data_IF_287197224244
#
_entry.id   IF_287197224244
#
_cell.length_a   1.000
_cell.length_b   1.000
_cell.length_c   1.000
_cell.angle_alpha   90.00
_cell.angle_beta   90.00
_cell.angle_gamma   90.00
#
_symmetry.space_group_name_H-M   'P 1'
#
loop_
_entity.id
_entity.type
_entity.pdbx_description
1 polymer ?
#
# COMPACT_ATOMS: atom_id res chain seq x y z
N UNK A 1 -26.38 1.76 2.18
CA UNK A 1 -26.33 3.04 1.52
C UNK A 1 -25.73 3.50 2.99
N UNK A 2 -26.29 4.31 4.22
CA UNK A 2 -25.92 4.81 5.24
C UNK A 2 -25.21 4.55 6.20
N UNK A 3 -25.03 3.33 6.14
CA UNK A 3 -23.70 2.62 6.78
C UNK A 3 -21.96 3.25 6.02
N UNK A 4 -22.46 2.55 4.75
CA UNK A 4 -21.31 2.97 3.92
C UNK A 4 -20.44 4.54 3.87
N UNK A 5 -21.39 5.51 4.15
CA UNK A 5 -21.08 6.66 3.68
C UNK A 5 -20.92 7.58 4.87
N UNK A 6 -21.45 6.67 6.12
CA UNK A 6 -21.27 7.00 7.43
C UNK A 6 -19.49 6.67 7.68
N UNK A 7 -19.11 5.40 7.66
CA UNK A 7 -17.84 5.07 7.42
C UNK A 7 -17.10 6.02 6.82
N UNK A 8 -17.25 6.12 5.53
CA UNK A 8 -16.73 6.74 4.67
C UNK A 8 -16.30 8.11 5.09
N UNK A 9 -17.02 8.79 5.46
CA UNK A 9 -17.04 9.96 6.10
C UNK A 9 -15.96 9.68 7.90
N UNK A 10 -16.78 9.33 8.47
CA UNK A 10 -15.76 8.80 9.96
C UNK A 10 -14.19 9.12 8.97
N UNK A 11 -13.75 7.75 8.30
CA UNK A 11 -12.56 7.60 7.73
C UNK A 11 -11.90 8.65 6.76
N UNK A 12 -12.86 9.43 6.05
CA UNK A 12 -12.27 10.82 5.87
C UNK A 12 -11.81 12.08 6.46
N UNK A 13 -12.63 12.00 7.65
CA UNK A 13 -12.29 12.61 8.85
C UNK A 13 -11.15 12.46 9.79
N UNK A 14 -10.87 11.12 9.74
CA UNK A 14 -9.83 10.77 10.61
C UNK A 14 -8.48 11.10 9.98
N UNK A 15 -8.51 10.39 8.76
CA UNK A 15 -7.42 10.90 7.42
C UNK A 15 -7.12 12.23 7.12
N UNK A 16 -8.32 12.86 7.61
CA UNK A 16 -7.39 14.80 7.39
C UNK A 16 -7.00 15.41 9.16
N UNK A 17 -7.49 14.68 9.76
CA UNK A 17 -6.95 14.93 11.00
C UNK A 17 -5.54 14.28 11.75
N UNK A 18 -4.98 13.27 11.03
CA UNK A 18 -3.98 12.70 10.92
C UNK A 18 -2.65 13.81 10.15
N UNK A 19 -3.14 14.32 8.86
CA UNK A 19 -2.39 15.14 7.81
C UNK A 19 -2.03 16.39 8.49
N UNK A 20 -3.30 17.17 9.10
CA UNK A 20 -3.28 18.41 9.93
C UNK A 20 -2.18 18.21 10.92
N UNK A 21 -2.40 17.33 11.60
CA UNK A 21 -1.78 17.08 13.41
C UNK A 21 -0.44 17.92 13.41
N UNK A 22 -0.29 18.49 13.96
CA UNK A 22 1.27 19.28 14.67
C UNK A 22 2.09 18.35 15.27
N UNK A 23 1.74 17.23 15.95
CA UNK A 23 2.61 16.58 16.63
C UNK A 23 2.72 15.24 16.54
N UNK A 24 3.53 14.42 16.78
CA UNK A 24 3.46 12.95 16.85
C UNK A 24 2.41 12.01 17.50
N UNK A 25 1.78 12.65 19.07
CA UNK A 25 0.69 12.23 19.83
C UNK A 25 -0.57 12.58 18.87
N UNK A 26 -0.88 13.69 18.59
CA UNK A 26 -1.96 13.69 17.72
C UNK A 26 -1.86 12.70 16.65
N UNK A 27 -0.79 13.30 15.79
CA UNK A 27 -0.75 12.01 14.81
C UNK A 27 -1.63 10.24 15.27
N UNK A 28 -0.60 9.81 16.41
CA UNK A 28 -1.32 8.67 16.42
C UNK A 28 -2.51 8.00 17.09
N UNK A 29 -3.34 9.57 17.78
CA UNK A 29 -4.82 9.21 18.17
C UNK A 29 -5.42 8.93 16.77
N UNK A 30 -5.19 10.09 15.76
CA UNK A 30 -6.00 9.62 14.30
C UNK A 30 -5.31 8.57 13.43
N UNK A 31 -4.25 8.20 13.86
CA UNK A 31 -3.63 6.56 13.33
C UNK A 31 -4.50 5.61 13.95
N UNK A 32 -5.13 5.74 14.92
CA UNK A 32 -6.03 4.53 15.24
C UNK A 32 -7.18 4.75 14.66
N UNK A 33 -7.86 6.18 14.51
CA UNK A 33 -9.13 6.60 14.25
C UNK A 33 -8.87 6.05 12.50
N UNK A 34 -8.03 5.83 11.79
CA UNK A 34 -7.91 5.52 10.72
C UNK A 34 -8.10 3.78 10.61
N UNK A 35 -6.86 3.23 11.66
CA UNK A 35 -6.60 2.16 11.82
C UNK A 35 -8.59 1.31 12.08
N UNK A 36 -9.25 1.90 12.84
CA UNK A 36 -10.63 1.51 13.26
C UNK A 36 -11.86 1.34 12.05
N UNK A 37 -11.43 2.78 11.11
CA UNK A 37 -12.21 2.86 10.25
C UNK A 37 -12.00 1.60 8.98
N UNK A 38 -11.00 1.45 8.85
CA UNK A 38 -10.31 0.69 7.56
C UNK A 38 -10.98 -0.66 8.12
N UNK A 39 -11.08 -0.93 9.68
CA UNK A 39 -11.70 -2.28 10.24
C UNK A 39 -13.43 -2.46 9.56
N UNK A 40 -13.74 -1.44 9.95
CA UNK A 40 -15.34 -1.48 9.47
C UNK A 40 -15.47 -1.40 7.97
N UNK A 41 -14.69 -0.49 7.07
CA UNK A 41 -14.82 -1.05 5.68
C UNK A 41 -14.19 -1.94 5.23
N UNK A 42 -13.16 -2.59 5.40
CA UNK A 42 -13.00 -3.79 4.92
C UNK A 42 -14.05 -4.86 5.19
N UNK A 43 -14.38 -4.67 6.38
CA UNK A 43 -15.72 -5.91 7.17
C UNK A 43 -16.82 -5.06 6.90
N UNK A 44 -16.85 -4.46 5.66
CA UNK A 44 -18.55 -4.02 5.52
C UNK A 44 -19.09 -5.37 5.13
N UNK A 45 -18.95 -6.41 4.43
CA UNK A 45 -19.65 -7.23 4.25
C UNK A 45 -19.63 -8.35 5.36
N UNK A 46 -19.48 -8.28 6.57
CA UNK A 46 -18.88 -8.96 7.90
C UNK A 46 -20.22 -10.42 7.49
N UNK A 47 -21.05 -10.31 7.09
CA UNK A 47 -21.87 -11.60 6.76
C UNK A 47 -21.07 -13.05 6.10
N UNK A 48 -20.13 -12.43 5.05
CA UNK A 48 -18.94 -13.33 4.53
C UNK A 48 -17.78 -13.88 5.58
N UNK A 49 -17.58 -14.86 5.96
CA UNK A 49 -16.85 -15.24 6.59
C UNK A 49 -15.32 -14.67 6.12
N UNK A 50 -14.94 -15.19 4.58
CA UNK A 50 -14.09 -13.91 4.50
C UNK A 50 -13.56 -12.44 4.44
N UNK A 51 -14.36 -11.97 4.49
CA UNK A 51 -14.51 -10.43 4.51
C UNK A 51 -14.69 -10.02 6.03
N UNK A 52 -15.06 -11.09 6.95
CA UNK A 52 -14.62 -10.54 8.59
C UNK A 52 -13.21 -11.37 8.92
N UNK A 53 -12.92 -12.64 8.28
CA UNK A 53 -11.20 -12.59 8.78
C UNK A 53 -10.49 -11.61 7.65
N UNK A 54 -10.80 -11.18 6.66
CA UNK A 54 -9.69 -10.15 6.37
C UNK A 54 -9.52 -8.81 6.92
N UNK A 55 -11.07 -8.39 7.59
CA UNK A 55 -10.70 -7.22 8.88
C UNK A 55 -10.10 -7.75 9.63
N UNK A 56 -11.03 -8.97 10.56
CA UNK A 56 -9.54 -9.34 11.75
C UNK A 56 -8.42 -9.25 11.26
N UNK A 57 -7.57 -10.08 10.69
CA UNK A 57 -6.46 -10.24 10.10
C UNK A 57 -5.71 -8.49 9.56
N UNK A 58 -6.67 -7.88 8.96
CA UNK A 58 -6.09 -6.41 8.95
C UNK A 58 -6.09 -5.73 9.84
N UNK A 59 -6.66 -5.52 10.81
CA UNK A 59 -6.92 -5.13 12.11
C UNK A 59 -5.39 -5.44 13.43
N UNK A 60 -5.38 -6.91 13.26
CA UNK A 60 -4.59 -7.44 13.98
C UNK A 60 -3.08 -7.32 13.79
N UNK A 61 -3.00 -7.75 12.48
CA UNK A 61 -1.52 -6.83 11.78
C UNK A 61 -1.15 -5.47 11.92
N UNK A 62 -1.78 -4.54 11.85
CA UNK A 62 -1.72 -3.04 12.06
C UNK A 62 -0.67 -2.87 13.46
N UNK A 63 -2.04 -3.66 14.50
CA UNK A 63 -2.15 -3.54 15.63
C UNK A 63 -0.89 -3.39 16.25
N UNK A 64 -0.11 -4.56 15.97
CA UNK A 64 1.13 -5.30 16.35
C UNK A 64 2.07 -3.84 15.65
N UNK A 65 2.10 -2.73 14.85
CA UNK A 65 2.61 -2.09 14.28
C UNK A 65 2.38 -0.76 15.40
N UNK A 66 1.29 -0.90 15.57
CA UNK A 66 0.69 0.48 16.44
C UNK A 66 1.11 0.77 17.60
N UNK A 67 1.20 -0.86 18.42
CA UNK A 67 1.68 -0.53 19.11
C UNK A 67 3.36 -0.66 19.28
N UNK A 68 4.18 -0.74 18.40
CA UNK A 68 5.04 -0.58 18.29
C UNK A 68 5.47 1.03 18.33
N UNK A 69 4.44 1.42 17.08
CA UNK A 69 5.02 2.85 17.34
C UNK A 69 4.27 4.36 18.89
N UNK A 70 3.26 3.05 19.69
CA UNK A 70 3.23 4.14 21.04
C UNK A 70 4.30 4.15 21.77
N UNK A 71 5.15 2.78 21.78
CA UNK A 71 6.47 2.47 22.64
C UNK A 71 6.70 3.80 22.09
N UNK A 72 7.55 3.82 21.24
CA UNK A 72 8.15 4.63 20.53
C UNK A 72 8.18 6.20 20.90
N UNK A 73 6.90 6.58 20.56
CA UNK A 73 6.89 7.79 20.93
C UNK A 73 6.60 8.22 22.26
N UNK A 74 6.17 7.11 23.03
CA UNK A 74 6.24 6.86 25.24
C UNK A 74 7.64 7.76 25.14
N UNK A 75 8.53 6.54 24.70
CA UNK A 75 9.50 6.24 25.11
C UNK A 75 11.08 7.61 24.23
N UNK A 76 10.55 8.38 23.26
CA UNK A 76 11.12 9.54 22.56
C UNK A 76 10.45 10.85 23.49
N UNK A 77 9.18 11.05 23.97
CA UNK A 77 8.89 11.39 25.10
C UNK A 77 9.51 11.61 26.11
N UNK A 78 9.84 10.40 26.79
CA UNK A 78 10.44 10.47 27.85
C UNK A 78 11.90 10.85 27.86
N UNK A 79 12.05 10.85 26.61
CA UNK A 79 13.82 11.39 25.82
C UNK A 79 14.16 12.87 25.84
N UNK A 80 12.77 13.23 25.53
CA UNK A 80 13.03 14.68 25.55
C UNK A 80 11.82 15.78 25.63
N UNK A 81 11.42 15.23 26.44
CA UNK A 81 9.79 16.00 26.68
C UNK A 81 9.16 16.51 25.81
N UNK A 82 8.87 15.99 25.05
CA UNK A 82 8.55 17.08 23.60
C UNK A 82 7.72 15.61 22.92
N UNK A 83 6.74 16.53 21.93
CA UNK A 83 5.76 15.65 20.80
C UNK A 83 6.44 16.40 19.24
N UNK A 84 6.82 17.53 19.34
CA UNK A 84 6.99 17.96 18.10
C UNK A 84 8.43 17.57 17.98
N UNK A 85 7.64 17.45 15.94
CA UNK A 85 8.90 16.71 15.68
C UNK A 85 10.24 17.01 15.41
N UNK A 86 10.45 18.92 15.28
CA UNK A 86 11.46 18.91 15.21
C UNK A 86 12.34 19.15 16.38
N UNK A 87 11.65 19.51 17.61
CA UNK A 87 12.48 19.36 19.06
C UNK A 87 12.85 17.82 19.27
N UNK A 88 12.16 17.35 18.94
CA UNK A 88 12.15 15.93 19.09
C UNK A 88 13.96 14.92 17.81
N UNK A 89 14.19 15.55 17.44
CA UNK A 89 15.00 15.58 16.81
C UNK A 89 16.05 16.09 17.27
N UNK A 90 16.24 17.25 17.21
CA UNK A 90 17.20 18.09 18.02
C UNK A 90 17.33 17.53 19.59
N UNK A 91 17.01 17.57 20.29
CA UNK A 91 17.15 16.84 21.92
C UNK A 91 17.89 15.49 21.90
N UNK A 92 17.19 14.69 20.80
CA UNK A 92 17.37 13.19 20.93
C UNK A 92 19.64 13.37 20.21
N UNK A 93 19.45 14.56 19.24
CA UNK A 93 20.63 14.63 18.77
C UNK A 93 21.76 14.92 20.16
N UNK A 94 21.44 16.06 20.83
CA UNK A 94 22.20 16.78 21.76
C UNK A 94 22.46 15.51 23.03
N UNK A 95 21.29 14.88 23.45
CA UNK A 95 21.29 13.73 24.25
C UNK A 95 22.15 12.50 24.25
N UNK A 96 22.18 12.17 22.88
CA UNK A 96 23.04 11.34 22.47
C UNK A 96 24.56 11.73 22.60
N UNK A 97 24.74 12.62 21.73
CA UNK A 97 26.39 13.66 22.28
C UNK A 97 26.53 14.08 23.46
N UNK A 98 25.11 14.20 24.74
CA UNK A 98 26.28 14.50 25.80
C UNK A 98 25.92 12.71 26.89
N UNK A 99 26.58 11.95 26.09
CA UNK A 99 26.22 10.67 26.35
C UNK A 99 24.87 10.13 27.68
N UNK A 100 24.06 11.08 27.87
CA UNK A 100 23.36 10.70 28.82
C UNK A 100 21.44 9.92 28.11
N UNK A 101 21.50 9.72 26.63
CA UNK A 101 21.01 8.28 26.45
C UNK A 101 22.39 7.78 25.21
N UNK A 102 22.23 6.12 25.60
CA UNK A 102 23.29 4.93 25.03
C UNK A 102 22.34 5.33 23.30
N UNK A 103 23.37 5.32 21.98
CA UNK A 103 22.63 5.26 21.26
C UNK A 103 22.08 4.10 20.56
N UNK A 104 22.80 3.23 21.38
CA UNK A 104 21.57 1.69 20.84
C UNK A 104 19.85 2.13 21.21
N UNK A 105 19.87 2.54 22.45
CA UNK A 105 18.45 2.80 23.24
C UNK A 105 17.70 4.25 21.86
N UNK A 106 18.28 5.06 21.68
CA UNK A 106 17.84 5.65 20.48
C UNK A 106 17.57 5.49 19.30
N UNK A 107 18.40 4.36 18.43
CA UNK A 107 18.28 3.93 17.53
C UNK A 107 16.75 2.94 17.58
N UNK A 108 16.58 2.29 18.71
CA UNK A 108 16.10 1.20 19.08
C UNK A 108 14.22 2.32 19.37
N UNK A 109 14.52 3.43 19.32
CA UNK A 109 12.98 4.25 20.02
C UNK A 109 13.17 4.39 18.53
N UNK A 110 13.77 4.73 17.54
CA UNK A 110 13.80 5.26 16.38
C UNK A 110 12.99 3.98 15.26
N UNK A 111 13.28 2.84 15.95
CA UNK A 111 13.40 1.19 14.92
C UNK A 111 11.25 1.80 15.63
N UNK A 112 11.03 1.56 17.05
CA UNK A 112 9.96 1.26 17.61
C UNK A 112 8.47 2.47 16.72
N UNK A 113 9.25 3.23 16.46
CA UNK A 113 8.71 4.53 15.60
C UNK A 113 8.20 4.06 13.89
N UNK A 114 9.33 3.32 13.82
CA UNK A 114 9.18 2.93 12.72
C UNK A 114 8.48 1.93 12.24
N UNK A 115 7.84 1.01 13.34
CA UNK A 115 7.07 -0.39 13.22
C UNK A 115 5.67 0.09 12.40
N UNK A 116 4.92 1.64 12.64
CA UNK A 116 3.65 1.59 12.48
C UNK A 116 3.90 1.88 11.15
N UNK A 117 4.53 2.94 10.60
CA UNK A 117 4.27 2.99 9.35
C UNK A 117 5.10 1.68 8.32
N UNK A 118 5.55 0.80 8.86
CA UNK A 118 5.90 -0.06 8.27
C UNK A 118 4.76 -1.34 8.20
N UNK A 119 3.94 -1.14 9.48
CA UNK A 119 2.44 -1.66 9.31
C UNK A 119 0.97 -1.61 8.59
N UNK A 120 1.06 0.24 8.52
CA UNK A 120 0.06 0.58 7.80
C UNK A 120 0.38 1.06 6.35
N UNK A 121 1.39 1.17 6.05
CA UNK A 121 2.42 0.99 4.62
C UNK A 121 2.42 -0.42 3.77
N UNK A 122 2.32 -1.57 4.45
CA UNK A 122 2.04 -3.45 4.01
C UNK A 122 3.33 -3.26 3.79
N UNK A 123 4.66 -2.97 4.51
CA UNK A 123 5.98 -2.97 3.90
C UNK A 123 6.46 -4.57 5.11
N UNK A 124 7.14 -5.55 4.06
CA UNK A 124 7.22 -6.61 4.93
C UNK A 124 8.05 -6.69 5.85
N UNK A 125 8.17 -7.57 7.25
CA UNK A 125 7.06 -8.52 6.75
C UNK A 125 5.51 -7.98 7.37
N UNK A 126 5.28 -7.13 7.28
CA UNK A 126 3.76 -7.21 8.08
C UNK A 126 2.98 -6.57 6.72
N UNK A 127 2.89 -7.35 5.59
CA UNK A 127 2.50 -7.04 4.13
C UNK A 127 1.14 -7.76 3.92
N UNK A 128 1.06 -9.16 4.45
CA UNK A 128 0.24 -9.88 4.55
C UNK A 128 -1.12 -10.02 4.83
N UNK A 129 -1.77 -8.41 5.37
CA UNK A 129 -2.94 -8.16 5.28
C UNK A 129 -3.88 -7.27 4.38
N UNK A 130 -2.91 -6.70 3.57
CA UNK A 130 -3.06 -5.85 2.00
C UNK A 130 -3.94 -6.54 1.28
N UNK A 131 -3.12 -7.68 0.93
CA UNK A 131 -3.96 -8.65 -0.59
C UNK A 131 -5.82 -9.13 -0.24
N UNK A 132 -6.02 -9.32 1.45
CA UNK A 132 -6.93 -9.78 1.74
C UNK A 132 -8.09 -8.73 2.19
N UNK A 133 -7.53 -7.79 2.40
CA UNK A 133 -8.15 -6.62 2.56
C UNK A 133 -9.17 -6.12 1.29
N UNK A 134 -8.63 -6.57 -0.16
CA UNK A 134 -9.57 -6.63 -1.19
C UNK A 134 -11.23 -7.18 -1.02
N UNK A 135 -11.45 -7.78 -0.05
CA UNK A 135 -12.72 -8.58 0.17
C UNK A 135 -13.61 -7.63 0.39
N UNK A 136 -13.24 -6.49 0.88
CA UNK A 136 -14.10 -5.06 0.61
C UNK A 136 -14.71 -4.18 -0.49
N UNK A 137 -15.51 -3.48 -0.53
CA UNK A 137 -16.03 -3.02 -1.49
C UNK A 137 -15.00 -2.33 -2.30
N UNK A 138 -14.69 -2.46 -3.81
CA UNK A 138 -13.95 -1.73 -4.68
C UNK A 138 -14.02 -0.37 -4.89
N UNK A 139 -14.75 0.55 -4.28
CA UNK A 139 -14.52 1.97 -4.16
C UNK A 139 -14.05 2.60 -2.83
N UNK A 140 -13.93 1.75 -1.59
CA UNK A 140 -12.88 1.27 -0.18
C UNK A 140 -11.64 0.88 -0.70
N UNK A 141 -11.31 -0.48 -1.31
CA UNK A 141 -10.20 -0.30 -1.86
C UNK A 141 -9.30 0.55 -2.74
N UNK A 142 -10.23 1.23 -3.45
CA UNK A 142 -9.38 2.35 -4.39
C UNK A 142 -8.84 3.53 -3.41
N UNK A 143 -9.80 4.01 -2.23
CA UNK A 143 -9.76 5.02 -1.37
C UNK A 143 -8.55 4.74 -0.30
N UNK A 144 -8.65 3.44 0.84
CA UNK A 144 -7.83 2.81 1.14
C UNK A 144 -5.94 2.67 0.73
N UNK A 145 -5.90 1.78 -0.15
CA UNK A 145 -4.97 1.40 -0.94
C UNK A 145 -4.47 2.27 -2.25
N UNK A 146 -5.01 3.35 -2.49
CA UNK A 146 -4.47 4.03 -3.50
C UNK A 146 -3.84 5.15 -2.33
N UNK A 147 -4.47 6.08 -1.92
CA UNK A 147 -3.88 7.32 -1.80
C UNK A 147 -4.34 7.63 0.34
N UNK A 148 -4.54 6.70 0.70
CA UNK A 148 -5.00 7.29 2.56
C UNK A 148 -3.96 6.21 2.94
N UNK A 149 -4.43 5.06 3.27
CA UNK A 149 -4.38 4.62 4.65
C UNK A 149 -2.88 4.37 4.63
N UNK A 150 -2.90 3.27 3.44
CA UNK A 150 -1.21 3.02 3.11
C UNK A 150 -0.21 4.07 2.99
N UNK A 151 -0.65 5.18 2.96
CA UNK A 151 0.09 6.18 2.62
C UNK A 151 0.70 6.96 3.74
N UNK A 152 -0.37 6.83 4.64
CA UNK A 152 -0.14 7.02 5.65
C UNK A 152 1.29 7.40 7.01
N UNK A 153 1.46 5.17 6.13
CA UNK A 153 3.39 5.22 6.88
C UNK A 153 4.09 6.18 5.99
N UNK A 154 4.09 6.15 4.64
CA UNK A 154 4.82 7.28 4.23
C UNK A 154 5.41 8.51 4.76
N UNK A 155 4.01 9.12 4.96
CA UNK A 155 3.83 10.34 5.13
C UNK A 155 4.36 10.53 6.16
N UNK A 156 4.32 9.94 7.70
CA UNK A 156 5.13 9.63 8.51
C UNK A 156 6.71 9.60 8.57
N UNK A 157 7.02 8.85 8.03
CA UNK A 157 8.30 8.68 7.61
C UNK A 157 8.64 10.06 7.24
N UNK A 158 8.54 10.24 6.21
CA UNK A 158 9.11 11.61 5.77
C UNK A 158 8.87 12.57 6.70
N UNK A 159 7.76 12.94 7.60
CA UNK A 159 7.46 14.24 9.16
C UNK A 159 8.76 13.66 9.56
N UNK A 160 9.02 12.47 9.90
CA UNK A 160 10.17 12.06 10.72
C UNK A 160 11.86 12.02 10.14
N UNK A 161 11.48 12.86 8.65
CA UNK A 161 13.33 12.42 8.18
C UNK A 161 13.84 12.88 8.99
N UNK A 162 13.71 14.27 9.74
CA UNK A 162 14.80 14.66 10.33
C UNK A 162 15.31 14.46 11.80
N UNK A 163 14.25 13.51 12.36
CA UNK A 163 15.10 12.32 13.40
C UNK A 163 15.80 11.08 12.76
N UNK A 164 15.32 10.58 11.58
CA UNK A 164 16.02 9.69 10.81
C UNK A 164 17.24 9.98 10.13
N UNK A 165 17.33 10.99 9.94
CA UNK A 165 18.66 11.67 8.99
C UNK A 165 20.03 11.75 10.17
N UNK A 166 19.47 11.52 11.59
CA UNK A 166 20.83 11.83 12.44
C UNK A 166 21.52 10.51 12.51
N UNK A 167 20.66 9.35 12.37
CA UNK A 167 21.15 7.60 12.44
C UNK A 167 20.77 7.16 10.96
N UNK A 168 22.44 7.03 10.43
CA UNK A 168 22.10 6.45 8.99
C UNK A 168 21.83 4.63 9.04
N UNK A 169 22.38 4.00 9.92
CA UNK A 169 21.65 2.94 10.81
C UNK A 169 20.28 2.39 10.51
N UNK A 170 19.44 3.67 10.66
CA UNK A 170 17.82 3.42 11.07
C UNK A 170 17.60 3.64 9.09
N UNK A 171 17.92 4.82 8.50
CA UNK A 171 18.32 4.98 7.23
C UNK A 171 18.19 3.77 6.34
N UNK A 172 19.08 2.96 6.53
CA UNK A 172 19.42 1.61 5.77
C UNK A 172 18.65 0.53 6.50
N UNK A 173 18.17 0.71 7.40
CA UNK A 173 16.77 -0.65 7.62
C UNK A 173 15.86 -0.34 6.68
N UNK A 174 15.49 1.25 7.07
CA UNK A 174 14.14 1.85 5.88
C UNK A 174 14.32 1.45 4.38
N UNK A 175 15.14 1.96 3.94
CA UNK A 175 15.52 1.40 2.66
C UNK A 175 15.76 0.16 2.03
N UNK A 176 15.99 -0.45 2.54
CA UNK A 176 16.14 -2.01 3.12
C UNK A 176 14.95 -2.88 3.12
N UNK A 177 14.16 -2.71 3.83
CA UNK A 177 12.82 -2.75 4.18
C UNK A 177 12.19 -2.34 2.66
N UNK A 178 12.31 -1.28 2.66
CA UNK A 178 11.82 -0.72 1.26
C UNK A 178 11.67 -1.82 -0.17
N UNK A 179 13.00 -1.91 -0.12
CA UNK A 179 13.56 -2.76 -1.22
C UNK A 179 13.07 -4.35 -1.30
N UNK A 180 13.23 -4.97 -0.56
CA UNK A 180 12.63 -6.26 -0.18
C UNK A 180 11.00 -5.96 -0.75
N UNK A 181 10.39 -5.22 0.29
CA UNK A 181 8.86 -4.97 -0.13
C UNK A 181 8.79 -4.81 -1.52
N UNK A 182 9.14 -3.98 -2.38
CA UNK A 182 9.23 -3.32 -4.04
C UNK A 182 9.43 -4.88 -4.68
N UNK A 183 10.34 -5.46 -4.48
CA UNK A 183 10.79 -7.01 -5.29
C UNK A 183 10.05 -7.60 -4.75
N UNK A 184 9.38 -8.19 -3.46
CA UNK A 184 8.21 -9.32 -3.25
C UNK A 184 7.11 -8.67 -3.64
N UNK A 185 6.54 -7.43 -3.62
CA UNK A 185 5.36 -7.48 -4.05
C UNK A 185 4.96 -7.56 -5.39
N UNK A 186 6.34 -7.00 -6.28
CA UNK A 186 6.45 -6.86 -7.85
C UNK A 186 6.05 -8.44 -8.07
N UNK A 187 7.40 -9.56 -7.45
CA UNK A 187 7.46 -11.06 -7.62
C UNK A 187 6.01 -11.39 -7.53
N UNK A 188 5.29 -11.72 -6.60
CA UNK A 188 3.62 -12.15 -6.04
C UNK A 188 2.94 -11.48 -7.63
N UNK A 189 2.81 -9.85 -7.73
CA UNK A 189 2.12 -9.65 -8.99
C UNK A 189 2.19 -10.18 -10.17
N UNK A 190 3.03 -11.08 -10.42
CA UNK A 190 3.63 -11.51 -11.83
C UNK A 190 2.69 -12.84 -11.76
N UNK A 191 2.33 -13.70 -11.03
CA UNK A 191 1.68 -14.77 -11.19
C UNK A 191 0.04 -14.71 -10.64
N UNK A 192 -0.25 -13.21 -10.14
CA UNK A 192 -1.69 -13.35 -9.62
C UNK A 192 -2.85 -13.13 -11.03
N UNK A 193 -3.84 -14.04 -10.34
CA UNK A 193 -4.73 -14.22 -11.61
C UNK A 193 -6.43 -13.39 -11.09
N UNK A 194 -6.15 -13.16 -10.10
CA UNK A 194 -7.19 -12.14 -9.62
C UNK A 194 -7.05 -10.13 -9.74
N UNK A 195 -7.41 -9.63 -10.40
CA UNK A 195 -7.68 -8.38 -10.68
C UNK A 195 -7.00 -7.24 -9.58
N UNK A 196 -8.01 -7.50 -8.50
CA UNK A 196 -7.88 -6.74 -7.41
C UNK A 196 -6.37 -7.16 -6.84
N UNK A 197 -6.38 -8.32 -6.75
CA UNK A 197 -5.17 -8.97 -5.77
C UNK A 197 -3.83 -8.52 -6.61
N UNK A 198 -4.19 -8.25 -7.77
CA UNK A 198 -2.86 -7.78 -8.73
C UNK A 198 -2.31 -6.62 -8.43
N UNK A 199 -3.95 -5.73 -8.13
CA UNK A 199 -3.79 -4.53 -8.41
C UNK A 199 -3.25 -4.20 -6.95
N UNK A 200 -3.64 -4.87 -5.57
CA UNK A 200 -2.52 -4.99 -4.66
C UNK A 200 -1.19 -4.90 -4.35
N UNK A 201 -1.06 -6.15 -4.77
CA UNK A 201 0.22 -6.82 -5.03
C UNK A 201 1.25 -5.78 -5.64
N UNK A 202 0.60 -4.87 -6.48
CA UNK A 202 1.15 -3.67 -7.11
C UNK A 202 1.69 -2.69 -6.60
N UNK A 203 0.38 -2.22 -5.65
CA UNK A 203 0.83 -1.17 -4.83
C UNK A 203 1.67 -1.24 -3.79
N UNK A 204 2.05 -2.66 -3.43
CA UNK A 204 2.70 -3.31 -2.02
C UNK A 204 3.98 -2.76 -2.47
N UNK A 205 4.13 -3.06 -4.38
CA UNK A 205 5.41 -2.68 -4.88
C UNK A 205 6.04 -1.30 -4.86
N UNK A 206 4.78 -0.78 -5.40
CA UNK A 206 4.92 1.11 -5.34
C UNK A 206 5.46 1.54 -4.26
N UNK A 207 4.66 1.26 -2.70
CA UNK A 207 4.81 1.76 -1.21
C UNK A 207 6.43 1.04 -1.04
N UNK A 208 7.02 0.07 -1.49
CA UNK A 208 8.34 -0.28 -1.22
C UNK A 208 9.43 0.95 -2.39
N UNK A 209 8.99 1.16 -2.85
CA UNK A 209 9.48 2.39 -3.60
C UNK A 209 9.52 3.07 -3.15
N UNK A 210 8.99 4.43 -2.49
CA UNK A 210 8.43 5.46 -1.96
C UNK A 210 9.50 4.79 -0.52
N UNK A 211 9.19 3.65 0.35
CA UNK A 211 9.84 3.82 1.65
C UNK A 211 11.59 3.26 1.22
N UNK A 212 12.01 3.09 -0.09
CA UNK A 212 13.01 3.16 -0.40
C UNK A 212 13.78 4.36 -0.36
N UNK A 213 12.86 5.32 -1.08
CA UNK A 213 13.37 6.64 -1.03
C UNK A 213 13.48 7.62 0.05
N UNK A 214 12.50 7.16 0.66
CA UNK A 214 12.78 7.93 2.41
C UNK A 214 14.03 7.07 3.22
N UNK A 215 14.17 5.87 3.40
CA UNK A 215 15.78 5.46 3.78
C UNK A 215 17.01 5.92 2.65
N UNK A 216 16.64 6.34 1.39
CA UNK A 216 17.84 7.21 0.70
C UNK A 216 17.83 9.01 1.35
N UNK A 217 16.98 9.34 1.94
CA UNK A 217 16.70 10.22 2.54
C UNK A 217 16.63 11.65 1.77
N UNK A 218 15.89 10.98 0.46
CA UNK A 218 15.08 11.81 -0.53
C UNK A 218 13.46 11.78 -0.03
N UNK A 219 13.17 12.77 0.74
CA UNK A 219 11.98 12.55 0.96
C UNK A 219 10.60 12.98 0.34
N UNK A 220 11.41 13.92 -0.67
CA UNK A 220 10.48 14.88 -1.56
C UNK A 220 10.35 13.71 -2.63
N UNK A 221 11.08 12.81 -3.58
CA UNK A 221 11.20 11.74 -4.01
C UNK A 221 10.09 10.65 -3.76
N UNK A 222 9.70 10.69 -3.04
CA UNK A 222 9.20 9.71 -2.37
C UNK A 222 7.71 10.05 -2.42
N UNK A 223 7.56 11.34 -1.60
CA UNK A 223 6.54 12.34 -1.38
C UNK A 223 5.89 12.30 -2.83
N UNK A 224 6.37 12.85 -3.95
CA UNK A 224 6.09 12.84 -5.73
C UNK A 224 5.56 11.78 -6.04
N UNK A 225 5.92 10.75 -5.40
CA UNK A 225 6.02 9.33 -6.29
C UNK A 225 4.63 9.04 -5.57
N UNK A 226 3.96 9.26 -4.25
CA UNK A 226 2.90 8.89 -3.54
C UNK A 226 1.87 9.73 -4.06
N UNK A 227 2.15 11.05 -4.70
CA UNK A 227 1.15 11.95 -5.35
C UNK A 227 0.83 11.13 -6.53
N UNK A 228 1.87 11.00 -7.38
CA UNK A 228 1.35 10.35 -8.63
C UNK A 228 0.67 9.13 -8.61
N UNK A 229 1.32 8.42 -7.70
CA UNK A 229 0.73 6.77 -6.65
C UNK A 229 -1.12 6.87 -7.03
N UNK A 230 -1.20 7.51 -5.98
CA UNK A 230 -2.67 7.68 -5.51
C UNK A 230 -3.89 8.18 -6.67
N UNK A 231 -3.29 9.31 -7.89
CA UNK A 231 -3.96 9.38 -8.73
C UNK A 231 -4.14 8.21 -10.14
N UNK A 232 -3.56 7.49 -10.71
CA UNK A 232 -2.91 6.26 -11.23
C UNK A 232 -3.68 5.12 -10.78
N UNK A 233 -3.90 4.86 -9.52
CA UNK A 233 -3.97 3.39 -8.68
C UNK A 233 -5.56 3.85 -8.02
N UNK A 234 -5.99 5.30 -7.92
CA UNK A 234 -7.65 5.17 -8.19
C UNK A 234 -8.47 5.27 -9.41
N UNK A 235 -7.09 5.62 -10.74
CA UNK A 235 -7.99 5.24 -11.42
C UNK A 235 -8.00 3.51 -11.74
N UNK A 236 -7.14 2.64 -11.67
CA UNK A 236 -6.73 1.60 -11.98
C UNK A 236 -8.23 0.90 -11.04
N UNK A 237 -8.12 0.97 -9.63
CA UNK A 237 -9.13 0.44 -8.77
C UNK A 237 -10.32 0.74 -9.34
N UNK A 238 -11.01 2.04 -9.50
CA UNK A 238 -12.21 2.10 -9.98
C UNK A 238 -12.51 1.33 -11.35
N UNK A 239 -11.81 1.56 -12.26
CA UNK A 239 -11.61 1.00 -13.87
C UNK A 239 -11.85 -0.76 -13.28
N UNK A 240 -11.04 -1.25 -12.86
CA UNK A 240 -10.86 -2.81 -12.07
C UNK A 240 -12.87 -2.74 -11.18
N UNK A 241 -13.48 -2.07 -10.57
CA UNK A 241 -14.45 -2.07 -10.08
C UNK A 241 -15.23 -2.11 -11.21
N UNK A 242 -15.83 -0.95 -12.02
CA UNK A 242 -16.12 -0.75 -13.16
C UNK A 242 -16.32 -2.23 -14.23
N UNK A 243 -15.48 -3.13 -14.13
CA UNK A 243 -15.08 -4.72 -14.67
C UNK A 243 -15.50 -5.53 -14.07
N UNK A 244 -15.48 -5.43 -13.06
CA UNK A 244 -15.96 -6.77 -11.87
C UNK A 244 -17.57 -6.62 -12.07
N UNK A 245 -18.04 -4.98 -11.79
CA UNK A 245 -19.84 -4.99 -11.81
C UNK A 245 -20.28 -5.64 -13.23
N UNK A 246 -19.51 -5.00 -14.64
CA UNK A 246 -20.00 -5.95 -15.86
C UNK A 246 -19.98 -7.74 -15.62
N UNK A 247 -18.56 -8.08 -15.38
CA UNK A 247 -18.66 -9.10 -14.88
C UNK A 247 -19.86 -10.10 -14.40
N UNK A 248 -20.17 -9.44 -13.46
CA UNK A 248 -20.76 -9.98 -12.59
C UNK A 248 -22.54 -10.54 -13.16
N UNK A 249 -22.97 -9.48 -14.22
CA UNK A 249 -23.63 -9.65 -14.86
C UNK A 249 -24.06 -11.17 -15.81
N UNK A 250 -22.56 -11.34 -16.31
CA UNK A 250 -22.48 -12.84 -16.88
C UNK A 250 -22.34 -13.88 -15.75
N UNK A 251 -21.35 -13.63 -15.01
CA UNK A 251 -21.01 -15.11 -14.42
C UNK A 251 -21.60 -14.68 -12.73
N UNK A 252 -22.69 -14.25 -12.46
CA UNK A 252 -23.32 -13.98 -11.47
C UNK A 252 -22.97 -12.97 -10.40
N UNK A 253 -23.17 -13.17 -8.61
CA UNK A 253 -22.26 -12.36 -7.86
C UNK A 253 -21.55 -12.86 -6.94
N UNK A 254 -20.08 -13.70 -7.93
CA UNK A 254 -19.66 -14.77 -6.96
C UNK A 254 -17.80 -13.96 -7.42
N UNK A 255 -17.50 -13.50 -5.77
CA UNK A 255 -16.60 -12.50 -6.28
C UNK A 255 -15.28 -13.59 -7.04
N UNK A 256 -15.17 -14.52 -6.47
CA UNK A 256 -14.46 -15.75 -7.17
C UNK A 256 -13.73 -15.53 -8.80
N UNK A 257 -15.16 -15.86 -9.54
CA UNK A 257 -15.83 -15.56 -11.02
C UNK A 257 -15.90 -14.44 -11.17
N UNK A 258 -15.95 -13.14 -10.52
CA UNK A 258 -15.95 -12.02 -11.30
C UNK A 258 -14.58 -11.29 -11.20
N UNK A 259 -13.82 -11.51 -10.33
CA UNK A 259 -12.35 -10.87 -10.14
C UNK A 259 -11.42 -11.61 -10.99
N UNK A 260 -11.51 -12.76 -11.88
CA UNK A 260 -10.89 -14.00 -12.52
C UNK A 260 -10.72 -13.14 -13.82
N UNK A 261 -8.99 -13.35 -13.77
CA UNK A 261 -8.99 -12.48 -15.56
C UNK A 261 -9.18 -13.35 -16.23
N UNK A 262 -8.91 -14.81 -15.87
CA UNK A 262 -9.18 -15.80 -16.87
C UNK A 262 -10.28 -16.29 -17.73
N UNK A 263 -11.58 -15.53 -16.85
CA UNK A 263 -13.00 -15.55 -17.38
C UNK A 263 -13.25 -14.00 -18.06
N UNK A 264 -12.04 -13.39 -17.98
CA UNK A 264 -12.39 -11.91 -18.81
C UNK A 264 -11.55 -12.13 -20.51
N UNK A 265 -11.51 -11.43 -20.84
CA UNK A 265 -11.30 -11.15 -22.31
C UNK A 265 -11.60 -10.03 -23.24
N UNK A 266 -11.29 -9.40 -24.26
CA UNK A 266 -11.90 -8.65 -25.34
C UNK A 266 -13.33 -7.60 -24.58
N UNK A 267 -12.66 -7.35 -23.60
CA UNK A 267 -14.17 -6.52 -23.02
C UNK A 267 -13.74 -5.05 -23.65
N UNK A 268 -12.25 -4.36 -24.38
CA UNK A 268 -12.11 -3.38 -24.86
C UNK A 268 -13.06 -2.95 -25.89
N UNK A 269 -14.06 -3.33 -26.21
CA UNK A 269 -15.22 -3.11 -27.39
C UNK A 269 -16.81 -2.44 -26.61
N UNK A 270 -16.60 -3.35 -25.27
CA UNK A 270 -17.52 -3.18 -24.78
C UNK A 270 -17.74 -2.04 -23.42
N UNK A 271 -16.38 -1.60 -23.21
CA UNK A 271 -16.01 -1.38 -22.38
C UNK A 271 -14.97 0.28 -23.06
N UNK A 272 -14.85 0.81 -23.87
CA UNK A 272 -14.20 1.51 -24.41
C UNK A 272 -13.39 3.01 -23.65
N UNK A 273 -14.07 3.79 -22.84
CA UNK A 273 -13.46 4.41 -21.88
C UNK A 273 -12.73 3.27 -20.68
N UNK A 274 -13.32 2.32 -20.11
CA UNK A 274 -12.66 2.14 -19.02
C UNK A 274 -11.54 1.41 -19.14
N UNK A 275 -11.51 0.77 -20.94
CA UNK A 275 -10.32 0.24 -21.13
C UNK A 275 -9.62 1.30 -21.37
N UNK A 276 -9.58 1.87 -22.03
CA UNK A 276 -8.69 3.48 -22.11
C UNK A 276 -7.98 4.06 -20.91
N UNK A 277 -8.91 4.49 -19.87
CA UNK A 277 -8.12 4.90 -18.87
C UNK A 277 -6.85 4.21 -18.03
N UNK A 278 -7.69 2.83 -18.18
CA UNK A 278 -7.16 1.57 -17.30
C UNK A 278 -5.59 1.73 -17.96
N UNK A 279 -5.66 1.71 -19.34
CA UNK A 279 -4.59 1.74 -20.24
C UNK A 279 -3.29 2.40 -20.22
N UNK A 280 -4.00 3.96 -19.69
CA UNK A 280 -3.56 5.25 -19.45
C UNK A 280 -2.56 4.81 -17.74
N UNK A 281 -3.50 4.42 -17.10
CA UNK A 281 -2.68 4.00 -15.56
C UNK A 281 -1.53 3.00 -15.89
N UNK A 282 -1.98 1.94 -16.54
CA UNK A 282 -1.04 0.99 -16.79
C UNK A 282 0.42 1.72 -17.03
N UNK A 283 0.20 2.89 -18.20
CA UNK A 283 1.19 3.60 -18.96
C UNK A 283 1.94 4.07 -17.28
N UNK A 284 1.04 4.74 -17.11
CA UNK A 284 1.88 6.03 -15.87
C UNK A 284 2.27 4.92 -14.56
N UNK A 285 2.22 4.17 -14.26
CA UNK A 285 2.71 2.93 -13.47
C UNK A 285 3.88 2.38 -13.62
N UNK A 286 3.67 2.00 -15.29
CA UNK A 286 5.09 1.42 -15.61
C UNK A 286 6.10 2.36 -15.48
N UNK A 287 5.86 3.47 -15.41
CA UNK A 287 7.03 4.41 -15.54
C UNK A 287 7.30 4.74 -17.15
N UNK A 288 6.35 5.18 -17.95
CA UNK A 288 7.20 5.37 -19.67
C UNK A 288 6.56 6.90 -19.72
N UNK A 289 7.67 7.09 -20.50
CA UNK A 289 7.32 9.18 -20.74
C UNK A 289 6.08 9.19 -21.39
N UNK A 290 5.48 10.21 -21.76
CA UNK A 290 5.64 11.65 -20.94
C UNK A 290 4.50 11.58 -19.53
N UNK A 291 4.23 10.33 -19.01
CA UNK A 291 3.40 9.90 -18.01
C UNK A 291 4.20 10.64 -16.21
N UNK A 292 3.14 10.99 -15.30
CA UNK A 292 3.87 11.64 -14.45
C UNK A 292 5.13 10.27 -13.63
N UNK A 293 4.36 8.81 -13.46
CA UNK A 293 5.11 7.66 -12.85
C UNK A 293 6.28 7.64 -13.68
N UNK A 294 6.63 8.05 -14.53
CA UNK A 294 8.48 8.22 -14.86
C UNK A 294 9.13 9.34 -14.50
N UNK A 295 8.84 10.43 -14.08
CA UNK A 295 9.55 11.30 -13.65
C UNK A 295 9.67 10.92 -11.78
N UNK A 296 8.81 10.18 -11.42
CA UNK A 296 8.74 10.29 -9.88
C UNK A 296 9.28 8.69 -9.09
N UNK A 297 9.72 7.79 -10.84
CA UNK A 297 10.56 6.94 -10.65
C UNK A 297 11.89 6.78 -10.97
N UNK A 298 12.08 7.70 -11.73
CA UNK A 298 13.70 8.39 -12.02
C UNK A 298 14.24 8.46 -11.17
N UNK A 299 13.67 9.85 -10.33
CA UNK A 299 13.79 10.44 -9.36
C UNK A 299 14.24 9.26 -7.85
N UNK A 300 13.33 8.65 -7.78
CA UNK A 300 13.89 7.40 -6.38
C UNK A 300 15.01 6.71 -6.99
N UNK A 301 14.88 5.92 -8.16
CA UNK A 301 16.19 5.37 -8.75
C UNK A 301 17.13 6.33 -8.67
N UNK A 302 17.18 7.48 -9.35
CA UNK A 302 18.45 8.30 -9.10
C UNK A 302 18.93 8.50 -7.82
N UNK A 303 18.00 8.91 -6.62
CA UNK A 303 18.63 9.18 -5.45
C UNK A 303 18.82 7.47 -4.64
N UNK A 304 18.30 6.05 -5.20
CA UNK A 304 18.67 4.69 -4.83
C UNK A 304 20.23 4.64 -4.98
N UNK A 305 20.35 4.92 -6.04
CA UNK A 305 22.16 4.89 -7.63
C UNK A 305 22.97 5.53 -6.91
N UNK A 306 23.10 6.85 -5.56
CA UNK A 306 24.20 7.76 -5.05
C UNK A 306 24.42 6.87 -3.71
N UNK A 307 23.13 6.82 -3.04
CA UNK A 307 23.00 6.34 -1.86
C UNK A 307 23.30 4.57 -1.44
N UNK A 308 22.70 3.48 -2.33
CA UNK A 308 22.52 2.39 -2.35
C UNK A 308 22.83 1.48 -3.75
N UNK A 309 23.45 1.42 -4.36
CA UNK A 309 24.03 0.83 -6.03
C UNK A 309 23.30 -0.35 -6.00
N UNK A 310 23.42 -1.07 -4.43
CA UNK A 310 22.62 -2.20 -4.69
C UNK A 310 21.20 -2.54 -4.32
N UNK A 311 20.52 -1.53 -4.05
CA UNK A 311 19.13 -1.68 -3.78
C UNK A 311 18.37 -0.74 -5.22
N UNK A 312 19.14 0.00 -5.80
CA UNK A 312 18.83 0.67 -7.15
C UNK A 312 18.91 -0.79 -8.01
N UNK A 313 20.09 -1.74 -7.92
CA UNK A 313 19.75 -2.75 -9.06
C UNK A 313 18.64 -3.59 -8.70
N UNK A 314 18.27 -3.71 -8.02
CA UNK A 314 16.84 -4.35 -7.32
C UNK A 314 15.70 -3.58 -7.72
N UNK A 315 15.44 -2.14 -7.64
CA UNK A 315 14.54 -1.53 -7.97
C UNK A 315 14.09 -1.20 -9.66
N UNK A 316 15.79 -1.35 -10.62
CA UNK A 316 15.76 -1.37 -11.64
C UNK A 316 14.89 -2.62 -12.21
N UNK A 317 15.35 -3.59 -11.73
CA UNK A 317 14.94 -5.20 -12.10
C UNK A 317 13.31 -5.22 -11.45
N UNK A 318 12.82 -4.72 -10.51
CA UNK A 318 11.75 -4.26 -10.25
C UNK A 318 10.38 -3.47 -10.80
N UNK A 319 11.15 -2.16 -11.96
CA UNK A 319 10.48 -1.91 -12.40
C UNK A 319 10.32 -2.01 -13.94
N UNK A 320 10.85 -2.97 -14.18
CA UNK A 320 10.86 -4.22 -15.50
C UNK A 320 9.63 -5.09 -15.29
N UNK A 321 9.65 -5.41 -13.62
CA UNK A 321 8.61 -6.64 -13.85
C UNK A 321 7.17 -5.56 -13.11
N UNK A 322 7.83 -4.81 -13.24
CA UNK A 322 6.06 -3.79 -13.19
C UNK A 322 5.44 -3.05 -14.12
N UNK A 323 6.45 -2.71 -15.27
CA UNK A 323 5.95 -3.24 -16.85
C UNK A 323 4.92 -4.24 -17.04
N UNK A 324 5.57 -5.31 -16.82
CA UNK A 324 4.93 -6.85 -17.23
C UNK A 324 3.89 -7.57 -16.68
N UNK A 325 3.71 -7.13 -15.14
CA UNK A 325 2.89 -7.31 -14.99
C UNK A 325 1.42 -6.51 -14.85
N UNK A 326 1.52 -5.27 -15.30
CA UNK A 326 0.63 -4.16 -15.78
C UNK A 326 -0.21 -4.49 -16.89
N UNK A 327 0.87 -4.69 -18.05
CA UNK A 327 0.21 -5.16 -19.23
C UNK A 327 -0.78 -6.48 -19.41
N UNK A 328 0.54 -7.28 -18.58
CA UNK A 328 -0.42 -8.79 -18.23
C UNK A 328 -1.67 -8.12 -18.16
N UNK A 329 -1.97 -7.48 -16.77
CA UNK A 329 -3.22 -7.18 -16.03
C UNK A 329 -4.59 -6.79 -17.52
N UNK A 330 -3.51 -5.82 -18.38
CA UNK A 330 -4.44 -5.24 -19.92
C UNK A 330 -4.65 -5.85 -20.11
N UNK A 331 -3.58 -6.81 -20.47
CA UNK A 331 -4.12 -7.63 -21.99
C UNK A 331 -5.15 -8.50 -21.72
N UNK A 332 -5.31 -9.01 -20.54
CA UNK A 332 -5.78 -10.48 -20.69
C UNK A 332 -6.88 -10.12 -19.87
N UNK A 333 -7.37 -8.57 -19.39
CA UNK A 333 -8.45 -8.19 -19.36
C UNK A 333 -9.78 -7.83 -20.41
N UNK A 334 -8.54 -6.99 -21.43
CA UNK A 334 -9.62 -5.86 -22.49
C UNK A 334 -9.31 -6.47 -23.99
N UNK A 335 -8.20 -7.47 -23.55
CA UNK A 335 -7.58 -7.51 -25.15
C UNK A 335 -8.04 -8.93 -25.41
N UNK A 336 -8.22 -10.00 -26.59
CA UNK A 336 -8.27 -11.21 -26.73
C UNK A 336 -9.44 -11.65 -27.38
N UNK A 337 -9.98 -12.63 -26.90
CA UNK A 337 -11.61 -13.06 -26.68
C UNK A 337 -12.42 -12.72 -25.77
N UNK A 338 -13.80 -13.08 -25.46
CA UNK A 338 -14.48 -13.03 -24.13
C UNK A 338 -14.65 -14.07 -23.69
N UNK A 339 -14.01 -14.95 -22.41
CA UNK A 339 -14.06 -16.08 -22.19
C UNK A 339 -15.36 -16.24 -20.85
N UNK A 340 -15.99 -15.29 -20.39
CA UNK A 340 -16.96 -15.03 -19.75
C UNK A 340 -17.60 -16.61 -19.64
N UNK A 341 -18.10 -17.25 -20.91
CA UNK A 341 -19.28 -17.78 -20.94
C UNK A 341 -18.86 -19.45 -20.66
N UNK A 342 -17.72 -19.51 -20.76
CA UNK A 342 -16.83 -21.39 -20.73
C UNK A 342 -17.22 -21.39 -18.80
N UNK A 343 -18.69 -22.84 -18.62
CA UNK A 343 -18.82 -22.97 -17.92
C UNK A 343 -18.15 -24.51 -17.25
N UNK A 344 -17.08 -24.96 -17.88
CA UNK A 344 -16.52 -25.78 -17.86
C UNK A 344 -15.34 -25.58 -16.53
N UNK A 345 -14.82 -23.71 -16.97
CA UNK A 345 -13.56 -23.11 -16.35
C UNK A 345 -13.95 -22.54 -15.28
N UNK A 346 -15.18 -22.47 -15.20
CA UNK A 346 -16.57 -21.43 -14.22
C UNK A 346 -16.11 -22.56 -12.60
N UNK A 347 -16.54 -23.58 -13.40
CA UNK A 347 -16.56 -25.12 -12.59
C UNK A 347 -15.39 -25.35 -11.43
N UNK A 348 -14.44 -25.47 -12.55
CA UNK A 348 -12.63 -25.88 -11.94
C UNK A 348 -12.49 -24.71 -10.84
N UNK A 349 -13.14 -23.20 -11.49
CA UNK A 349 -12.38 -22.20 -10.50
C UNK A 349 -13.21 -22.07 -8.99
N UNK A 350 -14.19 -22.68 -8.86
CA UNK A 350 -15.22 -22.67 -8.14
C UNK A 350 -14.93 -23.85 -7.21
N UNK A 351 -14.42 -25.16 -7.49
CA UNK A 351 -14.21 -26.43 -6.81
C UNK A 351 -12.72 -26.18 -6.88
N UNK A 352 -11.87 -25.13 -6.83
CA UNK A 352 -10.71 -25.09 -6.36
C UNK A 352 -10.51 -24.14 -5.58
N UNK A 353 -11.80 -23.01 -5.43
CA UNK A 353 -11.97 -22.32 -4.35
C UNK A 353 -12.20 -23.00 -3.08
N UNK A 354 -13.19 -23.31 -3.35
CA UNK A 354 -14.10 -24.10 -1.84
C UNK A 354 -12.77 -25.26 -1.05
N UNK A 355 -12.22 -26.12 -2.28
CA UNK A 355 -10.57 -26.53 -1.25
C UNK A 355 -9.90 -25.92 -0.41
N UNK A 356 -9.85 -24.85 -1.18
CA UNK A 356 -9.26 -23.88 -0.36
C UNK A 356 -9.66 -23.20 1.43
N UNK A 357 -10.80 -23.52 0.88
CA UNK A 357 -11.15 -22.93 2.17
C UNK A 357 -11.52 -23.85 3.20
N UNK A 358 -11.37 -25.33 3.14
CA UNK A 358 -11.73 -26.47 3.88
C UNK A 358 -10.19 -26.86 4.42
N UNK A 359 -9.05 -26.06 3.61
CA UNK A 359 -7.80 -26.31 4.44
C UNK A 359 -6.87 -25.00 5.18
N UNK A 360 -7.81 -24.28 5.11
CA UNK A 360 -7.47 -22.89 6.54
C UNK A 360 -8.36 -22.99 7.48
#
# INVERSE_FOLDING_TARGET
YVRFFTYLALFSSSMMGLIISPNLLEIYVFWELVGMCSYLLVGFWYDRDGAAHAAQKAFVVNRVGDFGLLLGILGLFWATNSFDFNQIATEISQSVNNNSIPIWAALLLCFLVFLGPMAKSAQFPLHVWLPDAMEGPTPISALIHAATMVAAGIFLVARLQPLYSIFPSIQFIIALVGTITCFLGASIALTQMDLKKGLAYSTVSQLGYMMLAMGCGAPIAGIFHLVTHACFKAMLFLGSGSVIHAMEEVVGHQPVLAQDMRLMGGLRKKMPYTSTTFLIGCIAISGIPPLAGFWSKDEILGNAFISFPAFWFIGLLTAGMTAFYMFRLYFLTFEGDFRGDNKELQKELLMASKVNLDEE
#
